data_IF_549809661830
#
_entry.id   IF_549809661830
#
_cell.length_a   1.000
_cell.length_b   1.000
_cell.length_c   1.000
_cell.angle_alpha   90.00
_cell.angle_beta   90.00
_cell.angle_gamma   90.00
#
_symmetry.space_group_name_H-M   'P 1'
#
loop_
_entity.id
_entity.type
_entity.pdbx_description
1 polymer ?
#
# COMPACT_ATOMS: atom_id res chain seq x y z
N UNK A 1 -38.98 -76.53 -22.76
CA UNK A 1 -39.73 -75.79 -21.75
C UNK A 1 -39.83 -74.28 -21.83
N UNK A 2 -41.36 -74.36 -22.27
CA UNK A 2 -41.51 -72.99 -22.75
C UNK A 2 -42.16 -72.71 -21.45
N UNK A 3 -41.25 -71.37 -20.64
CA UNK A 3 -41.35 -70.49 -19.67
C UNK A 3 -42.69 -69.55 -20.03
N UNK A 4 -43.83 -69.90 -19.46
CA UNK A 4 -44.76 -68.79 -19.58
C UNK A 4 -44.11 -67.86 -18.63
N UNK A 5 -43.58 -66.42 -19.08
CA UNK A 5 -43.31 -65.34 -18.28
C UNK A 5 -44.61 -64.97 -18.25
N UNK A 6 -45.27 -65.00 -17.25
CA UNK A 6 -46.49 -64.29 -17.27
C UNK A 6 -46.39 -62.53 -17.34
N UNK A 7 -47.19 -62.26 -17.84
CA UNK A 7 -47.00 -60.56 -18.24
C UNK A 7 -46.86 -59.54 -17.11
N UNK A 8 -47.74 -60.41 -15.82
CA UNK A 8 -47.63 -59.74 -14.72
C UNK A 8 -46.01 -59.80 -14.04
N UNK A 9 -45.18 -60.41 -14.02
CA UNK A 9 -44.24 -60.73 -13.21
C UNK A 9 -43.39 -59.79 -14.24
N UNK A 10 -43.24 -59.64 -14.99
CA UNK A 10 -42.18 -58.87 -15.79
C UNK A 10 -42.74 -57.28 -15.86
N UNK A 11 -44.17 -57.17 -15.04
CA UNK A 11 -44.54 -55.48 -14.82
C UNK A 11 -44.13 -55.71 -13.43
N UNK A 12 -44.35 -56.40 -12.41
CA UNK A 12 -43.47 -56.60 -11.31
C UNK A 12 -42.00 -56.06 -11.19
N UNK A 13 -41.27 -57.24 -12.30
CA UNK A 13 -39.59 -56.52 -11.98
C UNK A 13 -39.73 -55.49 -12.81
N UNK A 14 -40.06 -54.21 -13.66
CA UNK A 14 -39.92 -53.06 -13.97
C UNK A 14 -40.40 -52.67 -12.67
N UNK A 15 -41.26 -52.56 -12.12
CA UNK A 15 -41.73 -51.49 -10.90
C UNK A 15 -40.47 -51.68 -9.80
N UNK A 16 -40.33 -53.11 -9.65
CA UNK A 16 -39.24 -53.12 -8.51
C UNK A 16 -37.95 -52.33 -8.91
N UNK A 17 -37.58 -52.15 -10.26
CA UNK A 17 -36.62 -51.69 -10.63
C UNK A 17 -36.36 -49.97 -10.97
N UNK A 18 -37.76 -49.39 -11.14
CA UNK A 18 -38.20 -48.07 -11.26
C UNK A 18 -38.29 -47.79 -9.47
N UNK A 19 -38.40 -48.55 -8.38
CA UNK A 19 -38.72 -48.20 -7.21
C UNK A 19 -37.34 -48.45 -6.42
N UNK A 20 -36.44 -49.22 -7.19
CA UNK A 20 -34.97 -48.83 -6.96
C UNK A 20 -33.85 -47.80 -7.09
N UNK A 21 -34.18 -47.54 -8.61
CA UNK A 21 -33.98 -46.50 -9.15
C UNK A 21 -34.20 -45.34 -8.56
N UNK A 22 -35.63 -44.95 -7.93
CA UNK A 22 -35.97 -43.94 -7.67
C UNK A 22 -35.27 -43.59 -5.72
N UNK A 23 -35.59 -44.98 -5.09
CA UNK A 23 -35.03 -44.63 -4.17
C UNK A 23 -33.30 -44.32 -4.40
N UNK A 24 -32.67 -44.86 -4.91
CA UNK A 24 -31.56 -44.65 -5.39
C UNK A 24 -31.40 -43.27 -5.23
N UNK A 25 -31.79 -42.11 -6.15
CA UNK A 25 -32.41 -40.73 -6.62
C UNK A 25 -32.76 -40.02 -5.15
N UNK A 26 -33.14 -40.47 -4.56
CA UNK A 26 -33.88 -39.82 -3.36
C UNK A 26 -32.46 -39.69 -1.97
N UNK A 27 -31.81 -40.50 -2.00
CA UNK A 27 -30.91 -40.89 -0.87
C UNK A 27 -29.77 -39.75 -1.47
N UNK A 28 -29.79 -40.01 -2.60
CA UNK A 28 -28.58 -39.19 -3.38
C UNK A 28 -28.71 -37.64 -3.15
N UNK A 29 -30.14 -37.06 -3.41
CA UNK A 29 -30.40 -35.52 -3.13
C UNK A 29 -30.13 -35.65 -1.59
N UNK A 30 -30.69 -36.61 -0.61
CA UNK A 30 -30.76 -36.08 0.96
C UNK A 30 -28.99 -36.40 1.06
N UNK A 31 -28.36 -36.77 0.66
CA UNK A 31 -26.54 -36.91 1.01
C UNK A 31 -26.46 -35.03 0.67
N UNK A 32 -26.72 -34.81 -0.84
CA UNK A 32 -26.16 -33.59 -1.15
C UNK A 32 -26.45 -32.41 0.44
N UNK A 33 -27.82 -32.25 -0.12
CA UNK A 33 -28.83 -31.78 1.20
C UNK A 33 -28.04 -31.31 2.34
N UNK A 34 -27.74 -32.45 3.06
CA UNK A 34 -27.10 -33.13 4.38
C UNK A 34 -25.25 -32.01 4.03
N UNK A 35 -24.40 -32.53 3.22
CA UNK A 35 -23.61 -32.02 2.91
C UNK A 35 -23.68 -30.19 3.12
N UNK A 36 -24.50 -29.70 2.54
CA UNK A 36 -25.04 -28.17 1.78
C UNK A 36 -25.51 -27.62 3.30
N UNK A 37 -26.07 -28.76 4.81
CA UNK A 37 -26.08 -28.10 5.63
C UNK A 37 -25.31 -28.43 5.97
N UNK A 38 -23.96 -29.21 6.83
CA UNK A 38 -22.81 -29.53 7.44
C UNK A 38 -21.86 -28.08 6.99
N UNK A 39 -21.95 -27.99 5.36
CA UNK A 39 -21.13 -26.29 5.21
C UNK A 39 -21.85 -25.52 5.88
N UNK A 40 -22.96 -25.24 5.50
CA UNK A 40 -23.52 -24.31 5.94
C UNK A 40 -23.60 -24.06 7.84
N UNK A 41 -24.08 -24.76 8.50
CA UNK A 41 -23.27 -25.04 10.05
C UNK A 41 -21.96 -24.53 10.50
N UNK A 42 -21.06 -25.48 9.73
CA UNK A 42 -19.67 -24.93 10.20
C UNK A 42 -19.01 -23.40 9.50
N UNK A 43 -20.01 -22.69 8.75
CA UNK A 43 -19.83 -21.57 8.40
C UNK A 43 -20.54 -20.34 9.52
N UNK A 44 -21.67 -21.27 10.07
CA UNK A 44 -22.15 -20.42 11.04
C UNK A 44 -21.22 -20.54 12.29
N UNK A 45 -20.97 -21.73 12.57
CA UNK A 45 -19.94 -21.55 13.95
C UNK A 45 -18.64 -21.17 13.83
N UNK A 46 -18.13 -20.31 12.57
CA UNK A 46 -17.31 -19.37 12.25
C UNK A 46 -15.93 -20.56 11.63
N UNK A 47 -16.05 -21.52 11.49
CA UNK A 47 -15.14 -22.14 10.47
C UNK A 47 -14.76 -21.82 9.03
N UNK A 48 -14.25 -20.56 8.75
CA UNK A 48 -13.99 -19.96 7.86
C UNK A 48 -12.76 -20.63 6.68
N UNK A 49 -12.56 -21.92 7.24
CA UNK A 49 -11.46 -22.34 6.74
C UNK A 49 -11.96 -23.89 5.56
N UNK A 50 -13.13 -24.25 6.52
CA UNK A 50 -14.17 -25.07 5.65
C UNK A 50 -14.66 -24.87 4.14
N UNK A 51 -13.97 -26.06 3.59
CA UNK A 51 -14.13 -25.69 1.96
C UNK A 51 -15.23 -26.86 1.43
N UNK A 52 -16.65 -26.95 1.18
CA UNK A 52 -17.32 -27.94 0.93
C UNK A 52 -16.88 -28.30 -0.40
N UNK A 53 -17.06 -29.86 -0.45
CA UNK A 53 -16.36 -30.32 -2.12
C UNK A 53 -17.82 -30.70 -2.79
N UNK A 54 -17.72 -29.41 -3.59
CA UNK A 54 -18.94 -29.77 -5.04
C UNK A 54 -18.58 -30.47 -6.26
N UNK A 55 -17.20 -31.35 -6.35
CA UNK A 55 -16.66 -32.51 -7.77
C UNK A 55 -17.84 -32.84 -7.70
N UNK A 56 -18.68 -33.52 -6.36
CA UNK A 56 -19.84 -34.98 -6.63
C UNK A 56 -21.32 -34.30 -6.84
N UNK A 57 -21.68 -32.95 -6.32
CA UNK A 57 -22.65 -32.16 -6.90
C UNK A 57 -23.12 -31.70 -8.24
N UNK A 58 -24.34 -31.82 -8.47
CA UNK A 58 -25.21 -31.69 -9.75
C UNK A 58 -26.36 -30.36 -9.64
N UNK A 59 -26.63 -29.91 -10.95
CA UNK A 59 -27.39 -28.80 -11.16
C UNK A 59 -26.92 -27.96 -10.00
N UNK A 60 -28.21 -27.62 -9.11
CA UNK A 60 -28.38 -25.94 -8.24
C UNK A 60 -28.13 -26.51 -7.04
N UNK A 61 -27.47 -27.69 -6.80
CA UNK A 61 -26.81 -28.32 -5.44
C UNK A 61 -25.31 -27.61 -5.39
N UNK A 62 -24.67 -27.64 -6.66
CA UNK A 62 -23.71 -27.42 -6.97
C UNK A 62 -23.33 -26.38 -6.72
N UNK A 63 -24.30 -25.03 -7.90
CA UNK A 63 -24.42 -23.70 -7.53
C UNK A 63 -24.48 -23.45 -6.40
N UNK A 64 -25.15 -24.21 -5.40
CA UNK A 64 -25.17 -23.65 -4.10
C UNK A 64 -23.99 -23.88 -3.01
N UNK A 65 -22.97 -25.00 -3.27
CA UNK A 65 -22.35 -25.12 -2.56
C UNK A 65 -20.94 -24.15 -2.72
N UNK A 66 -20.68 -24.19 -4.49
CA UNK A 66 -19.66 -23.16 -4.55
C UNK A 66 -20.33 -21.75 -4.51
N UNK A 67 -21.15 -21.42 -4.18
CA UNK A 67 -21.77 -19.77 -3.78
C UNK A 67 -21.65 -19.90 -2.04
N UNK A 68 -21.90 -21.28 -1.07
CA UNK A 68 -21.03 -20.74 0.38
C UNK A 68 -19.89 -21.11 0.37
N UNK A 69 -19.03 -21.67 -0.32
CA UNK A 69 -17.26 -21.62 -0.57
C UNK A 69 -16.96 -20.10 -0.92
N UNK A 70 -18.07 -19.32 -1.98
CA UNK A 70 -17.35 -17.83 -1.82
C UNK A 70 -18.08 -17.10 -0.93
N UNK A 71 -18.97 -17.29 -0.24
CA UNK A 71 -18.99 -16.83 0.92
C UNK A 71 -18.20 -16.76 2.09
N UNK A 72 -17.72 -18.24 2.20
CA UNK A 72 -16.61 -18.17 3.44
C UNK A 72 -15.48 -17.17 3.06
N UNK A 73 -15.06 -17.57 1.81
CA UNK A 73 -13.97 -16.65 1.37
C UNK A 73 -13.92 -15.49 1.37
N UNK A 74 -15.56 -14.74 1.16
CA UNK A 74 -15.31 -13.35 1.06
C UNK A 74 -15.47 -12.93 2.61
N UNK A 75 -16.44 -13.78 3.60
CA UNK A 75 -16.09 -13.20 4.58
C UNK A 75 -14.64 -13.16 5.58
N UNK A 76 -14.10 -14.35 5.35
CA UNK A 76 -12.46 -14.44 5.74
C UNK A 76 -11.73 -13.23 5.08
N UNK A 77 -11.90 -12.91 3.78
CA UNK A 77 -11.31 -11.64 3.70
C UNK A 77 -11.66 -10.63 4.27
N UNK A 78 -13.07 -10.27 4.53
CA UNK A 78 -13.42 -9.00 5.52
C UNK A 78 -13.03 -9.19 7.14
N UNK A 79 -12.65 -10.20 7.50
CA UNK A 79 -12.30 -10.51 9.07
C UNK A 79 -10.73 -10.36 8.99
N UNK A 80 -9.75 -10.90 7.77
CA UNK A 80 -8.64 -10.63 7.81
C UNK A 80 -8.53 -8.91 7.76
N UNK A 81 -8.72 -8.21 6.81
CA UNK A 81 -8.94 -6.91 6.73
C UNK A 81 -9.30 -6.27 7.87
N UNK A 82 -10.53 -6.72 8.89
CA UNK A 82 -10.75 -5.75 9.95
C UNK A 82 -9.66 -6.23 10.83
N UNK A 83 -8.85 -7.40 10.82
CA UNK A 83 -8.01 -7.86 11.96
C UNK A 83 -6.91 -6.67 11.49
N UNK A 84 -6.63 -6.48 9.83
CA UNK A 84 -5.51 -6.06 10.25
C UNK A 84 -5.40 -4.31 10.37
N UNK A 85 -6.48 -4.08 10.55
CA UNK A 85 -7.30 -2.42 10.85
C UNK A 85 -7.43 -2.10 12.44
N UNK A 86 -7.71 -3.39 12.89
CA UNK A 86 -7.58 -3.09 14.56
C UNK A 86 -6.47 -3.29 15.08
N UNK A 87 -5.39 -4.23 14.37
CA UNK A 87 -3.92 -4.13 14.61
C UNK A 87 -3.15 -2.80 14.46
N UNK A 88 -3.38 -2.16 13.14
CA UNK A 88 -2.89 -0.85 12.86
C UNK A 88 -3.18 0.06 13.93
N UNK A 89 -4.71 0.67 14.12
CA UNK A 89 -5.11 1.25 15.57
C UNK A 89 -4.77 0.96 16.72
N UNK A 90 -4.26 -0.13 17.08
CA UNK A 90 -3.43 -0.65 18.54
C UNK A 90 -1.94 -0.39 18.05
N UNK A 91 -1.23 -0.40 17.39
CA UNK A 91 0.07 0.11 16.89
C UNK A 91 0.40 1.54 16.57
N UNK A 92 -0.60 2.13 16.30
CA UNK A 92 -0.58 3.42 15.96
C UNK A 92 -0.77 3.95 17.12
N UNK A 93 -1.47 3.48 18.04
CA UNK A 93 -1.77 4.17 19.86
C UNK A 93 -0.51 4.06 20.34
N UNK A 94 0.31 2.92 20.63
CA UNK A 94 1.32 2.72 21.24
C UNK A 94 2.68 3.48 20.74
N UNK A 95 2.87 2.99 19.52
CA UNK A 95 3.95 3.76 18.78
C UNK A 95 4.18 5.03 18.66
N UNK A 96 3.10 5.65 18.02
CA UNK A 96 3.10 7.01 17.91
C UNK A 96 3.05 7.74 19.39
N UNK A 97 2.38 7.19 19.97
CA UNK A 97 2.03 7.98 21.53
C UNK A 97 3.88 8.31 21.93
N UNK A 98 4.80 7.02 22.21
CA UNK A 98 6.06 7.01 21.94
C UNK A 98 6.86 7.96 21.15
N UNK A 99 6.83 8.06 19.87
CA UNK A 99 7.25 8.98 18.85
C UNK A 99 7.00 10.45 18.86
N UNK A 100 5.83 10.48 19.79
CA UNK A 100 5.41 11.73 20.15
C UNK A 100 5.64 12.46 21.06
N UNK A 101 5.88 11.87 22.43
CA UNK A 101 6.08 11.68 23.86
C UNK A 101 7.62 12.57 23.52
N UNK A 102 8.56 11.96 23.35
CA UNK A 102 9.80 12.22 23.31
C UNK A 102 10.08 13.68 22.31
N UNK A 103 9.68 14.01 21.31
CA UNK A 103 9.83 15.28 21.39
C UNK A 103 9.17 16.71 22.19
N UNK A 104 7.67 15.88 22.62
CA UNK A 104 7.09 16.51 23.02
C UNK A 104 7.64 17.23 24.25
N UNK A 105 8.15 16.54 25.15
CA UNK A 105 8.86 15.98 26.55
C UNK A 105 9.99 17.41 26.12
N UNK A 106 10.56 17.47 25.34
CA UNK A 106 12.25 17.91 24.91
C UNK A 106 11.43 19.71 24.97
N UNK A 107 10.44 19.77 24.31
CA UNK A 107 9.84 21.09 23.82
C UNK A 107 9.39 21.29 25.04
N UNK A 108 8.85 20.78 25.64
CA UNK A 108 8.47 21.25 27.36
C UNK A 108 9.78 21.58 27.94
N UNK A 109 10.87 20.75 28.46
CA UNK A 109 12.06 21.34 29.05
C UNK A 109 12.91 22.05 28.54
N UNK A 110 12.86 22.47 26.95
CA UNK A 110 13.34 23.64 26.90
C UNK A 110 12.43 24.92 26.91
N UNK A 111 11.01 24.70 26.70
CA UNK A 111 10.62 25.82 27.01
C UNK A 111 10.47 26.39 28.44
N UNK A 112 11.08 25.50 29.45
CA UNK A 112 11.31 25.43 31.33
C UNK A 112 12.09 26.32 31.29
N UNK A 113 13.51 25.75 30.07
CA UNK A 113 14.63 26.22 30.52
C UNK A 113 14.65 27.57 30.06
N UNK A 114 13.85 27.84 28.70
CA UNK A 114 13.88 29.43 28.44
C UNK A 114 13.03 30.28 29.61
N UNK A 115 12.36 30.00 29.92
CA UNK A 115 11.68 30.38 31.20
C UNK A 115 12.40 31.15 32.37
N UNK A 116 12.86 29.76 32.56
CA UNK A 116 14.26 30.54 33.70
C UNK A 116 15.01 31.15 33.49
N UNK A 117 15.71 31.07 32.51
CA UNK A 117 16.90 31.82 32.21
C UNK A 117 16.12 33.53 31.68
N UNK A 118 15.03 33.49 31.52
CA UNK A 118 14.34 35.07 31.63
C UNK A 118 13.70 34.95 32.99
N UNK A 119 13.27 34.75 34.26
CA UNK A 119 13.28 34.85 35.10
C UNK A 119 14.73 34.87 36.04
N UNK A 120 15.32 34.71 35.46
CA UNK A 120 16.63 35.23 36.40
C UNK A 120 17.50 36.73 36.08
N UNK A 121 16.81 36.67 34.44
CA UNK A 121 17.13 37.86 34.03
C UNK A 121 16.72 39.49 34.76
N UNK A 122 15.25 39.22 34.58
CA UNK A 122 14.35 39.68 35.63
C UNK A 122 14.67 40.04 37.43
N UNK A 123 15.32 39.09 37.74
CA UNK A 123 16.01 39.13 39.24
C UNK A 123 16.82 39.59 39.49
N UNK A 124 17.94 39.65 38.34
CA UNK A 124 19.47 40.22 38.57
C UNK A 124 19.39 41.76 38.15
N UNK A 125 18.49 42.44 38.14
CA UNK A 125 17.93 43.87 38.40
C UNK A 125 19.06 44.47 39.51
N UNK A 126 19.47 43.80 40.15
CA UNK A 126 20.07 44.03 41.56
C UNK A 126 21.58 43.65 42.13
N UNK A 127 22.04 43.50 40.61
CA UNK A 127 23.55 43.39 40.57
C UNK A 127 24.07 42.56 41.64
N UNK A 128 25.03 41.18 40.84
CA UNK A 128 26.02 40.51 40.98
C UNK A 128 25.67 39.04 40.16
N UNK A 129 25.88 39.30 39.02
CA UNK A 129 26.21 37.78 37.64
C UNK A 129 27.16 38.10 37.37
N UNK A 130 28.23 37.17 37.21
CA UNK A 130 29.34 36.89 36.66
C UNK A 130 29.59 36.39 35.23
N UNK A 131 28.17 36.10 34.64
CA UNK A 131 27.75 35.66 33.51
C UNK A 131 27.56 36.38 32.42
N UNK A 132 28.27 37.05 31.11
CA UNK A 132 28.35 38.30 30.31
C UNK A 132 26.70 38.04 29.47
N UNK A 133 26.08 38.92 29.59
CA UNK A 133 24.78 38.99 28.31
C UNK A 133 25.02 38.52 26.89
N UNK A 134 25.98 37.89 26.48
CA UNK A 134 26.62 37.41 25.24
C UNK A 134 26.14 35.91 25.13
N UNK A 135 26.70 35.04 26.60
CA UNK A 135 26.81 34.16 26.87
C UNK A 135 25.26 33.48 27.08
N UNK A 136 24.43 34.26 27.72
CA UNK A 136 22.91 34.07 28.65
C UNK A 136 22.15 34.24 26.77
N UNK A 137 22.43 35.32 26.25
CA UNK A 137 21.64 34.90 24.53
C UNK A 137 21.96 33.94 23.41
N UNK A 138 23.47 33.60 23.65
CA UNK A 138 23.57 32.27 22.88
C UNK A 138 22.74 30.88 23.25
N UNK A 139 22.58 30.80 24.72
CA UNK A 139 21.87 29.64 25.76
C UNK A 139 20.32 29.39 24.80
N UNK A 140 19.81 30.82 25.39
CA UNK A 140 18.72 31.45 24.69
C UNK A 140 18.48 30.82 22.98
N UNK A 141 19.14 31.58 22.56
CA UNK A 141 19.14 31.13 20.67
C UNK A 141 19.52 29.53 20.67
N UNK A 142 20.00 28.55 21.63
CA UNK A 142 20.36 27.64 21.17
C UNK A 142 18.81 26.44 21.77
N UNK A 143 18.45 26.86 22.93
CA UNK A 143 17.21 26.19 23.51
C UNK A 143 16.08 26.44 22.40
N UNK A 144 16.31 28.10 21.70
CA UNK A 144 14.95 28.52 20.91
C UNK A 144 14.80 27.45 19.47
N UNK A 145 16.36 26.80 19.28
CA UNK A 145 16.69 25.86 17.57
C UNK A 145 16.57 24.89 17.78
N UNK A 146 16.66 23.85 19.26
CA UNK A 146 16.00 22.69 19.62
C UNK A 146 14.64 22.36 19.69
N UNK A 147 13.82 23.76 20.42
CA UNK A 147 12.39 23.84 20.35
C UNK A 147 11.78 24.02 19.28
N UNK A 148 12.44 24.66 18.02
CA UNK A 148 11.93 24.96 16.98
C UNK A 148 12.10 23.64 15.47
N UNK A 149 13.29 22.89 16.55
CA UNK A 149 13.74 21.22 15.56
C UNK A 149 12.65 20.42 16.04
N UNK A 150 12.34 20.41 17.17
CA UNK A 150 11.76 19.63 18.18
C UNK A 150 10.26 19.61 17.52
N UNK A 151 9.53 20.67 17.74
CA UNK A 151 8.36 21.17 17.35
C UNK A 151 8.26 21.17 15.18
N UNK A 152 8.73 21.13 14.48
CA UNK A 152 9.12 20.90 12.87
C UNK A 152 8.86 18.98 12.84
N UNK A 153 9.71 18.25 13.66
CA UNK A 153 9.56 17.12 14.19
C UNK A 153 8.50 16.50 14.67
N UNK A 154 7.58 17.12 15.49
CA UNK A 154 6.14 16.74 15.89
C UNK A 154 5.17 17.15 14.39
N UNK A 155 5.11 17.81 14.05
CA UNK A 155 4.27 18.28 13.35
C UNK A 155 4.59 17.55 11.90
N UNK A 156 5.99 17.22 11.60
CA UNK A 156 5.63 16.21 10.44
C UNK A 156 5.46 14.72 10.81
N UNK A 157 5.88 14.04 12.51
CA UNK A 157 5.20 13.18 12.73
C UNK A 157 3.66 12.95 12.91
N UNK A 158 2.75 14.21 12.95
CA UNK A 158 1.45 14.48 12.90
C UNK A 158 0.75 14.23 11.66
N UNK A 159 1.82 14.81 10.86
CA UNK A 159 0.88 14.73 9.54
C UNK A 159 1.17 13.48 8.67
N UNK A 160 2.23 12.55 8.66
CA UNK A 160 2.38 11.29 8.46
C UNK A 160 1.33 10.74 9.28
N UNK A 161 1.00 10.61 10.29
CA UNK A 161 0.25 9.85 10.98
C UNK A 161 -1.67 10.04 10.53
N UNK A 162 -1.84 11.19 9.85
CA UNK A 162 -2.91 11.58 9.35
C UNK A 162 -3.07 11.11 8.28
N UNK A 163 -1.68 10.93 7.57
CA UNK A 163 -1.85 10.53 6.01
C UNK A 163 -2.05 9.44 6.13
N UNK A 164 -1.11 8.23 6.68
CA UNK A 164 -1.31 6.84 7.06
C UNK A 164 -2.75 6.84 7.19
N UNK A 165 -3.69 7.58 8.16
CA UNK A 165 -5.03 6.87 8.62
C UNK A 165 -5.67 7.47 7.61
N UNK A 166 -5.91 7.94 6.86
CA UNK A 166 -6.72 8.87 5.63
C UNK A 166 -6.65 7.81 4.37
N UNK A 167 -5.23 7.16 4.55
CA UNK A 167 -4.97 6.06 3.21
C UNK A 167 -5.78 4.63 3.66
N UNK A 168 -5.50 4.51 4.86
CA UNK A 168 -6.11 3.67 5.47
C UNK A 168 -7.65 2.72 5.29
N UNK A 169 -7.99 4.45 5.64
CA UNK A 169 -9.46 4.20 5.90
C UNK A 169 -10.35 4.66 4.48
N UNK A 170 -9.45 4.86 3.31
CA UNK A 170 -10.17 5.01 2.33
C UNK A 170 -10.57 6.72 1.52
N UNK A 171 -10.13 7.23 2.79
CA UNK A 171 -10.81 9.09 3.04
C UNK A 171 -9.30 10.10 2.23
N UNK A 172 -8.89 9.39 1.86
CA UNK A 172 -8.05 10.25 0.61
C UNK A 172 -8.08 10.86 -0.56
N UNK A 173 -8.43 11.71 -0.76
CA UNK A 173 -9.30 11.69 -2.36
C UNK A 173 -7.99 11.70 -3.20
N UNK A 174 -7.79 11.31 -4.24
CA UNK A 174 -7.06 10.99 -5.39
C UNK A 174 -7.73 11.53 -6.37
N UNK A 175 -6.62 12.36 -7.13
CA UNK A 175 -7.18 13.11 -8.11
C UNK A 175 -5.83 12.82 -9.49
N UNK A 176 -6.19 11.41 -10.48
CA UNK A 176 -5.74 11.02 -11.57
C UNK A 176 -5.24 12.05 -12.24
N UNK A 177 -4.36 12.10 -13.25
CA UNK A 177 -3.63 13.02 -14.13
C UNK A 177 -3.01 12.57 -14.94
N UNK A 178 -2.41 12.92 -16.18
CA UNK A 178 -1.28 12.18 -16.37
C UNK A 178 -0.37 12.66 -16.36
N UNK A 179 0.49 11.90 -15.69
CA UNK A 179 1.43 12.21 -14.82
C UNK A 179 3.11 11.96 -15.73
N UNK A 180 4.11 12.87 -16.23
CA UNK A 180 5.27 12.29 -16.37
C UNK A 180 6.01 12.09 -15.34
N UNK A 181 6.25 10.54 -15.29
CA UNK A 181 7.09 9.95 -14.16
C UNK A 181 8.27 10.22 -14.36
N UNK A 182 9.35 10.36 -15.50
CA UNK A 182 10.65 10.60 -15.78
C UNK A 182 10.93 12.22 -15.09
N UNK A 183 10.05 13.16 -15.51
CA UNK A 183 10.43 14.49 -15.13
C UNK A 183 10.34 14.60 -13.70
N UNK A 184 8.57 13.63 -13.00
CA UNK A 184 8.34 13.91 -11.27
C UNK A 184 9.71 13.28 -10.71
N UNK A 185 10.54 12.46 -11.33
CA UNK A 185 11.83 11.56 -10.56
C UNK A 185 12.66 12.22 -10.54
N UNK A 186 13.39 13.11 -11.79
CA UNK A 186 14.51 13.96 -11.62
C UNK A 186 14.31 15.09 -10.70
N UNK A 187 13.16 15.97 -10.67
CA UNK A 187 12.84 16.71 -9.77
C UNK A 187 13.10 16.04 -8.72
N UNK A 188 12.49 15.21 -8.03
CA UNK A 188 12.87 14.20 -6.98
C UNK A 188 14.23 14.18 -6.34
N UNK A 189 14.83 13.29 -7.34
CA UNK A 189 16.04 13.18 -7.02
C UNK A 189 16.88 14.34 -6.77
N UNK A 190 16.58 15.61 -7.53
CA UNK A 190 17.58 16.88 -7.38
C UNK A 190 17.01 17.21 -6.08
N UNK A 191 16.00 17.05 -5.72
CA UNK A 191 16.09 17.85 -4.30
C UNK A 191 16.84 17.17 -3.12
N UNK A 192 17.35 15.70 -3.37
CA UNK A 192 18.20 14.95 -2.58
C UNK A 192 19.31 14.94 -3.06
N UNK A 193 19.99 15.79 -3.98
CA UNK A 193 21.44 15.76 -4.58
C UNK A 193 22.26 16.44 -3.36
N UNK A 194 21.86 17.41 -3.06
CA UNK A 194 23.33 17.95 -2.03
C UNK A 194 22.83 16.75 -0.63
N UNK A 195 21.84 16.43 0.07
CA UNK A 195 21.97 15.75 1.25
C UNK A 195 22.57 14.25 0.92
N UNK A 196 22.66 13.87 -0.52
CA UNK A 196 23.46 12.28 -0.80
C UNK A 196 24.72 12.79 -1.13
N UNK A 197 24.80 14.00 -1.63
CA UNK A 197 26.51 14.22 -1.45
C UNK A 197 27.37 14.86 -0.37
N UNK A 198 26.32 15.03 0.60
CA UNK A 198 26.90 15.24 2.23
C UNK A 198 27.26 13.79 2.88
N UNK A 199 26.07 12.50 2.13
CA UNK A 199 26.59 11.22 2.94
C UNK A 199 27.74 10.08 1.24
N UNK A 200 28.38 11.25 0.43
CA UNK A 200 28.48 10.64 -0.50
C UNK A 200 28.14 9.49 -1.09
N UNK A 201 26.86 9.70 -1.41
CA UNK A 201 25.75 9.04 -2.41
C UNK A 201 26.05 9.38 -3.40
N UNK A 202 26.53 7.96 -4.52
CA UNK A 202 26.65 8.61 -5.82
C UNK A 202 24.82 8.11 -6.62
N UNK A 203 24.34 9.10 -7.18
CA UNK A 203 22.99 9.06 -7.92
C UNK A 203 22.85 8.48 -9.19
N UNK A 204 22.68 7.34 -9.75
CA UNK A 204 22.73 7.19 -11.23
C UNK A 204 21.05 7.10 -11.33
N UNK A 205 21.00 7.73 -12.13
CA UNK A 205 19.38 8.06 -13.03
C UNK A 205 19.36 7.70 -14.28
N UNK A 206 18.53 6.31 -14.37
CA UNK A 206 18.64 6.06 -16.00
C UNK A 206 17.02 5.86 -16.20
N UNK A 207 16.61 6.84 -17.61
CA UNK A 207 15.23 6.76 -18.35
C UNK A 207 15.32 6.76 -19.72
N UNK A 208 13.88 6.22 -19.95
CA UNK A 208 13.91 5.89 -21.47
C UNK A 208 14.10 7.40 -21.65
N UNK A 209 14.75 7.38 -23.19
CA UNK A 209 14.49 8.61 -24.33
C UNK A 209 12.85 8.81 -24.33
N UNK A 210 12.07 8.26 -24.62
CA UNK A 210 10.65 8.73 -24.68
C UNK A 210 10.19 9.07 -23.45
N UNK A 211 9.32 9.83 -23.17
CA UNK A 211 8.26 10.56 -22.21
C UNK A 211 7.35 9.48 -22.14
N UNK A 212 7.49 8.40 -20.64
CA UNK A 212 6.80 7.61 -19.74
C UNK A 212 5.45 8.37 -19.19
N UNK A 213 4.60 7.96 -19.29
CA UNK A 213 3.37 8.97 -18.70
C UNK A 213 2.56 7.81 -18.14
N UNK A 214 1.61 8.01 -16.63
CA UNK A 214 1.20 7.27 -15.83
C UNK A 214 -0.24 8.03 -15.52
N UNK A 215 -1.37 7.73 -15.29
CA UNK A 215 -2.19 8.20 -14.49
C UNK A 215 -2.34 7.97 -13.20
N UNK A 216 -1.76 9.28 -12.51
CA UNK A 216 -1.50 9.28 -11.20
C UNK A 216 -1.87 10.52 -10.30
N UNK A 217 -2.18 10.91 -9.42
CA UNK A 217 -1.96 12.11 -8.89
C UNK A 217 -0.60 12.48 -8.23
N UNK A 218 0.26 13.35 -9.02
CA UNK A 218 1.44 14.25 -9.27
C UNK A 218 1.98 14.27 -7.25
N UNK A 219 0.77 15.10 -6.93
CA UNK A 219 0.72 15.24 -5.63
C UNK A 219 1.47 13.71 -4.45
N UNK A 220 0.68 12.93 -4.96
CA UNK A 220 0.67 11.84 -3.93
C UNK A 220 1.82 10.57 -4.65
N UNK A 221 2.08 11.25 -5.91
CA UNK A 221 3.50 10.01 -6.26
C UNK A 221 4.69 10.53 -6.25
N UNK A 222 4.51 12.36 -6.32
CA UNK A 222 5.77 12.95 -5.34
C UNK A 222 6.06 12.38 -3.66
N UNK A 223 4.88 12.22 -3.29
CA UNK A 223 5.32 12.12 -1.60
C UNK A 223 5.46 10.83 -1.46
N UNK A 224 5.00 9.66 -2.53
CA UNK A 224 6.26 8.20 -2.58
C UNK A 224 7.28 8.40 -2.67
N UNK A 225 7.93 9.32 -3.94
CA UNK A 225 9.27 9.52 -4.22
C UNK A 225 10.12 9.96 -2.72
N UNK A 226 9.16 11.04 -2.34
CA UNK A 226 10.18 11.58 -1.13
C UNK A 226 9.98 10.24 0.35
N UNK A 227 9.49 9.92 0.65
CA UNK A 227 9.38 8.70 1.18
C UNK A 227 10.24 7.49 0.75
N UNK A 228 10.39 7.19 -0.22
CA UNK A 228 11.48 6.35 -0.98
C UNK A 228 13.09 6.80 -0.69
N UNK A 229 13.27 8.46 -1.16
CA UNK A 229 14.54 8.72 -1.14
C UNK A 229 15.19 9.44 0.48
N UNK A 230 13.66 9.49 1.20
CA UNK A 230 14.12 9.65 2.51
C UNK A 230 14.85 8.05 2.79
N UNK A 231 14.20 7.36 3.28
CA UNK A 231 14.97 5.99 3.25
C UNK A 231 16.12 5.76 2.51
N UNK A 232 16.61 5.91 1.75
CA UNK A 232 17.58 5.52 1.07
C UNK A 232 18.68 6.69 1.91
N UNK A 233 18.35 7.70 1.91
CA UNK A 233 19.48 9.00 2.43
C UNK A 233 19.24 8.44 4.37
N UNK A 234 18.02 7.87 4.83
CA UNK A 234 18.74 7.40 6.02
C UNK A 234 19.61 5.92 6.28
N UNK A 235 19.12 5.15 5.13
CA UNK A 235 19.95 4.19 6.02
C UNK A 235 20.67 2.82 4.25
N UNK A 236 21.10 3.75 3.76
CA UNK A 236 22.20 4.04 2.32
C UNK A 236 23.24 3.70 3.02
N UNK A 237 24.47 2.66 2.77
CA UNK A 237 25.62 2.76 2.98
C UNK A 237 26.54 3.97 2.56
N UNK A 238 27.16 4.45 3.73
CA UNK A 238 27.84 5.59 2.56
C UNK A 238 29.03 5.59 2.02
N UNK A 239 29.06 6.45 1.00
CA UNK A 239 29.91 6.30 -0.50
C UNK A 239 29.61 5.15 -1.58
N UNK A 240 28.20 4.39 -1.22
CA UNK A 240 27.69 3.46 -1.92
C UNK A 240 26.87 4.10 -3.09
N UNK A 241 26.50 3.42 -4.09
CA UNK A 241 25.39 3.76 -5.59
C UNK A 241 24.20 3.88 -4.99
N UNK A 242 23.24 4.97 -5.87
CA UNK A 242 21.97 4.81 -5.49
C UNK A 242 21.58 5.07 -6.93
N UNK A 243 20.68 3.94 -7.70
CA UNK A 243 20.03 3.88 -8.70
C UNK A 243 18.56 4.04 -8.94
N UNK A 244 18.44 5.08 -9.46
CA UNK A 244 16.54 5.52 -9.86
C UNK A 244 16.43 5.49 -11.51
N UNK A 245 15.50 3.85 -11.77
CA UNK A 245 15.49 3.70 -12.99
C UNK A 245 13.57 3.83 -13.05
N UNK A 246 13.35 4.74 -14.79
CA UNK A 246 12.28 3.94 -14.85
C UNK A 246 12.73 3.28 -15.94
N UNK A 247 11.66 2.74 -16.19
CA UNK A 247 11.40 1.41 -17.47
C UNK A 247 10.09 0.68 -17.70
N UNK A 248 10.09 0.77 -18.79
CA UNK A 248 8.71 0.66 -19.64
C UNK A 248 9.17 -0.17 -20.21
N UNK A 249 8.24 -1.26 -20.87
CA UNK A 249 7.75 -2.31 -21.27
C UNK A 249 6.88 -2.54 -22.10
N UNK A 250 5.86 -1.63 -22.60
CA UNK A 250 4.84 -1.37 -23.79
C UNK A 250 3.56 -1.88 -23.22
N UNK A 251 3.20 -1.76 -21.81
CA UNK A 251 1.75 -1.80 -21.53
C UNK A 251 2.08 -1.37 -19.38
N UNK A 252 3.60 -1.88 -18.78
CA UNK A 252 3.42 -1.65 -17.13
C UNK A 252 4.93 -0.49 -17.58
N UNK A 253 4.82 0.64 -16.50
CA UNK A 253 5.21 1.41 -16.16
C UNK A 253 6.42 1.07 -15.03
N UNK A 254 7.47 0.76 -14.66
CA UNK A 254 8.61 0.54 -13.55
C UNK A 254 9.28 1.76 -13.60
N UNK A 255 9.11 2.27 -11.94
CA UNK A 255 10.21 3.22 -11.27
C UNK A 255 10.47 2.20 -9.68
N UNK A 256 11.88 1.79 -10.21
CA UNK A 256 12.81 1.12 -9.25
C UNK A 256 13.61 2.03 -8.67
N UNK A 257 13.84 2.39 -7.23
CA UNK A 257 14.55 2.77 -6.12
C UNK A 257 15.70 1.48 -5.95
N UNK A 258 16.97 1.67 -5.90
CA UNK A 258 17.72 0.25 -5.27
C UNK A 258 18.94 0.85 -4.39
N UNK A 259 19.56 0.56 -3.51
CA UNK A 259 20.43 1.03 -2.67
C UNK A 259 21.23 -0.17 -1.86
N UNK A 260 22.47 -0.13 -1.44
CA UNK A 260 23.01 -0.78 -0.65
C UNK A 260 22.58 -0.54 0.74
N UNK A 261 22.15 -1.02 1.55
CA UNK A 261 22.09 -0.66 3.04
C UNK A 261 23.12 -0.45 4.11
N UNK A 262 23.24 0.63 4.44
CA UNK A 262 24.33 0.37 5.70
C UNK A 262 24.15 -0.98 6.92
N UNK A 263 23.10 -1.18 7.04
CA UNK A 263 22.60 -2.56 8.18
C UNK A 263 22.55 -3.63 7.72
N UNK A 264 22.56 -5.07 7.95
CA UNK A 264 21.74 -6.13 7.43
C UNK A 264 20.83 -6.12 7.61
N UNK A 265 19.80 -6.12 6.37
CA UNK A 265 18.43 -6.50 5.82
C UNK A 265 18.18 -8.28 6.36
N UNK A 266 17.88 -8.15 7.93
CA UNK A 266 17.20 -9.46 8.42
C UNK A 266 16.33 -10.00 8.27
N UNK A 267 15.71 -8.98 7.78
CA UNK A 267 13.94 -8.89 7.83
C UNK A 267 13.23 -8.88 6.70
N UNK A 268 12.02 -9.88 6.80
CA UNK A 268 11.71 -10.14 4.96
C UNK A 268 10.86 -8.95 4.49
N UNK A 269 10.81 -9.02 3.08
CA UNK A 269 10.08 -7.99 2.40
C UNK A 269 8.63 -7.60 2.84
N UNK A 270 7.95 -8.39 3.29
CA UNK A 270 6.57 -8.16 4.25
C UNK A 270 6.93 -7.38 5.41
N UNK A 271 7.21 -7.76 6.48
CA UNK A 271 8.13 -7.26 7.58
C UNK A 271 8.31 -5.75 7.51
N UNK A 272 9.35 -5.42 6.69
CA UNK A 272 9.33 -4.53 5.95
C UNK A 272 8.56 -3.24 5.62
N UNK A 273 7.43 -3.87 5.20
CA UNK A 273 6.57 -3.08 4.33
C UNK A 273 5.40 -2.68 5.47
N UNK A 274 5.38 -3.35 6.66
CA UNK A 274 4.51 -3.46 7.86
C UNK A 274 4.73 -2.04 8.47
N UNK A 275 3.98 -1.06 9.21
CA UNK A 275 3.77 -0.39 9.71
C UNK A 275 4.62 -0.02 11.20
N UNK A 276 5.42 0.66 11.28
CA UNK A 276 6.45 1.11 12.27
C UNK A 276 7.52 -0.22 12.67
N UNK A 277 7.28 -0.65 11.73
CA UNK A 277 8.90 -1.90 11.41
C UNK A 277 9.91 -0.90 11.64
N UNK A 278 11.16 -1.41 12.17
CA UNK A 278 12.61 -0.92 12.05
C UNK A 278 13.52 -2.34 12.69
N UNK A 279 14.05 -2.43 12.14
CA UNK A 279 15.36 -3.52 11.74
C UNK A 279 15.96 -2.94 13.28
N UNK A 280 16.71 -3.77 14.49
CA UNK A 280 16.99 -4.20 15.48
C UNK A 280 18.35 -2.72 15.83
N UNK A 281 18.95 -2.86 14.56
CA UNK A 281 20.15 -2.22 14.65
C UNK A 281 19.78 -0.60 14.28
N UNK A 282 18.66 -0.43 13.71
CA UNK A 282 17.94 1.05 13.19
C UNK A 282 17.24 1.76 14.36
N UNK A 283 17.17 1.41 15.52
CA UNK A 283 15.80 1.66 16.40
C UNK A 283 16.56 3.41 16.99
N UNK A 284 18.39 3.75 16.81
CA UNK A 284 18.52 4.89 17.19
C UNK A 284 18.94 5.96 15.97
N UNK A 285 18.17 5.36 14.93
CA UNK A 285 18.11 6.14 13.75
C UNK A 285 16.80 7.06 13.67
N UNK A 286 17.05 8.35 13.41
CA UNK A 286 15.46 8.99 13.27
C UNK A 286 14.29 8.97 12.17
N UNK A 287 13.29 8.41 12.86
CA UNK A 287 12.57 7.24 11.61
C UNK A 287 11.09 7.23 12.08
N UNK A 288 10.38 7.16 11.96
CA UNK A 288 8.75 6.61 12.54
C UNK A 288 8.19 5.41 11.96
N UNK A 289 9.46 4.45 11.36
CA UNK A 289 8.70 3.65 10.54
C UNK A 289 7.63 3.40 9.41
N UNK A 290 7.14 4.64 9.64
CA UNK A 290 5.88 4.83 8.45
C UNK A 290 5.88 5.10 6.49
N UNK A 291 7.35 5.13 6.77
CA UNK A 291 7.26 6.11 5.43
C UNK A 291 7.26 4.83 4.17
N UNK A 292 7.64 3.65 4.24
CA UNK A 292 7.99 2.54 3.43
C UNK A 292 5.87 2.29 2.97
N UNK A 293 5.44 1.95 4.62
CA UNK A 293 3.69 1.87 4.51
C UNK A 293 2.92 2.73 4.07
N UNK A 294 3.23 4.20 3.99
CA UNK A 294 2.63 4.91 3.47
C UNK A 294 3.01 5.65 1.90
N UNK A 295 3.89 4.85 1.14
CA UNK A 295 4.62 4.64 0.17
C UNK A 295 3.59 3.98 -0.68
N UNK A 296 3.58 2.51 -0.24
CA UNK A 296 2.81 1.37 -0.60
C UNK A 296 1.47 1.96 -0.76
N UNK A 297 0.76 2.48 0.58
CA UNK A 297 -0.57 2.80 0.42
C UNK A 297 -0.86 4.26 -0.37
N UNK A 298 -0.13 5.27 -0.78
CA UNK A 298 -0.21 5.76 -1.64
C UNK A 298 -0.14 5.39 -2.84
N UNK A 299 1.15 4.27 -3.14
CA UNK A 299 0.76 3.74 -4.39
C UNK A 299 -0.75 3.12 -5.22
N UNK A 300 -1.17 1.98 -3.93
CA UNK A 300 -2.32 1.06 -4.25
C UNK A 300 -3.64 2.06 -4.27
N UNK A 301 -4.06 2.81 -3.69
CA UNK A 301 -4.60 3.94 -3.37
C UNK A 301 -5.04 4.68 -5.68
N UNK A 302 -4.07 4.94 -6.03
CA UNK A 302 -3.69 5.13 -6.91
C UNK A 302 -3.98 4.00 -8.11
N UNK A 303 -4.21 2.91 -7.78
CA UNK A 303 -3.80 1.34 -8.93
C UNK A 303 -2.72 1.00 -9.34
N UNK A 304 -1.71 2.03 -8.32
CA UNK A 304 -0.48 1.15 -8.69
C UNK A 304 -0.15 -0.46 -7.90
N UNK A 305 1.06 -0.87 -8.30
CA UNK A 305 1.82 -2.01 -7.29
C UNK A 305 3.21 -1.51 -7.00
N UNK A 306 3.27 -1.93 -5.19
CA UNK A 306 4.42 -1.53 -4.75
C UNK A 306 5.25 -2.60 -4.43
N UNK A 307 6.49 -3.23 -5.07
CA UNK A 307 7.25 -4.65 -4.29
C UNK A 307 8.28 -4.36 -3.68
N UNK A 308 8.97 -4.74 -2.17
CA UNK A 308 10.23 -4.47 -1.99
C UNK A 308 11.08 -6.07 -2.38
N UNK A 309 12.11 -6.15 -2.07
CA UNK A 309 12.71 -7.20 -2.47
C UNK A 309 14.09 -6.58 -1.87
N UNK A 310 14.89 -7.76 -1.13
CA UNK A 310 15.74 -8.02 0.00
C UNK A 310 17.05 -8.46 -1.03
N UNK A 311 17.90 -8.62 -1.13
CA UNK A 311 19.08 -9.72 -1.74
C UNK A 311 20.63 -9.31 -0.79
N UNK A 312 20.77 -10.09 0.21
CA UNK A 312 21.99 -9.20 0.99
C UNK A 312 21.64 -8.17 1.98
N UNK A 313 22.48 -6.97 1.25
CA UNK A 313 22.58 -5.54 1.95
C UNK A 313 21.77 -5.06 0.70
N UNK A 314 21.46 -5.75 -0.31
CA UNK A 314 20.47 -5.10 -1.80
C UNK A 314 19.13 -4.81 -0.98
N UNK A 315 18.71 -3.63 -1.27
CA UNK A 315 17.38 -3.11 -0.91
C UNK A 315 16.86 -2.77 -1.99
N UNK A 316 16.12 -2.93 -3.01
CA UNK A 316 15.55 -2.58 -4.04
C UNK A 316 13.66 -2.68 -4.11
N UNK A 317 13.10 -1.05 -4.38
CA UNK A 317 11.57 -0.62 -4.55
C UNK A 317 11.00 -0.76 -6.10
N UNK A 318 10.31 -1.77 -6.45
CA UNK A 318 9.39 -1.57 -7.61
C UNK A 318 8.13 -0.92 -7.42
N UNK A 319 8.35 0.10 -7.81
CA UNK A 319 6.59 0.51 -8.90
C UNK A 319 6.30 0.53 -9.81
N UNK A 320 4.78 -0.08 -9.31
CA UNK A 320 4.49 -0.79 -10.90
C UNK A 320 2.88 0.34 -11.29
N UNK A 321 2.98 0.33 -12.34
CA UNK A 321 1.86 1.21 -12.94
C UNK A 321 1.48 1.05 -14.15
N UNK A 322 0.08 1.04 -14.37
CA UNK A 322 -0.44 1.14 -15.79
C UNK A 322 0.63 2.54 -16.91
N UNK A 323 0.89 2.33 -18.31
CA UNK A 323 0.73 2.92 -19.00
C UNK A 323 -0.07 3.34 -19.11
N UNK A 324 -0.59 5.23 -18.84
CA UNK A 324 -1.02 6.28 -19.63
C UNK A 324 -1.77 6.18 -21.09
N UNK A 325 -2.39 5.12 -21.74
CA UNK A 325 -2.45 5.05 -23.03
C UNK A 325 -2.30 6.82 -23.78
N UNK A 326 -2.14 6.99 -24.59
CA UNK A 326 -2.09 8.14 -25.11
C UNK A 326 -3.52 7.91 -25.93
N UNK A 327 -4.34 9.14 -25.69
CA UNK A 327 -5.68 9.17 -25.91
C UNK A 327 -4.88 9.54 -27.96
N UNK A 328 -5.86 8.84 -28.71
CA UNK A 328 -4.99 8.96 -30.13
C UNK A 328 -5.87 10.47 -30.21
N UNK A 329 -5.59 11.32 -30.72
CA UNK A 329 -6.09 12.49 -31.05
C UNK A 329 -7.32 12.36 -32.33
N UNK A 330 -7.99 12.70 -31.74
CA UNK A 330 -9.21 12.95 -32.91
C UNK A 330 -8.91 13.00 -34.08
N UNK A 331 -8.97 12.06 -34.84
CA UNK A 331 -8.59 12.23 -36.51
C UNK A 331 -9.45 13.44 -36.89
N UNK A 332 -8.61 14.42 -37.46
CA UNK A 332 -8.64 15.28 -38.08
C UNK A 332 -9.99 15.00 -38.99
N UNK A 333 -11.49 15.64 -38.97
CA UNK A 333 -12.23 15.14 -39.92
C UNK A 333 -11.94 15.16 -41.34
N UNK A 334 -11.90 14.55 -41.76
CA UNK A 334 -11.60 14.15 -43.54
C UNK A 334 -12.44 14.66 -44.10
N UNK A 335 -11.73 15.98 -45.02
CA UNK A 335 -12.01 16.67 -46.05
C UNK A 335 -12.23 15.65 -47.09
N UNK A 336 -13.38 15.66 -47.20
CA UNK A 336 -14.05 15.04 -48.33
C UNK A 336 -13.51 15.91 -49.33
N UNK A 337 -12.79 16.00 -50.46
CA UNK A 337 -12.88 17.08 -51.71
C UNK A 337 -14.30 17.23 -51.97
N UNK A 338 -14.18 18.57 -52.25
CA UNK A 338 -15.85 19.36 -52.56
C UNK A 338 -16.18 18.47 -54.34
N UNK A 339 -15.48 17.88 -54.52
CA UNK A 339 -15.59 17.61 -55.66
C UNK A 339 -16.24 16.15 -56.08
N UNK A 340 -16.80 15.62 -55.14
CA UNK A 340 -18.24 14.74 -55.25
C UNK A 340 -19.27 14.88 -54.70
N UNK A 341 -19.46 16.09 -54.04
CA UNK A 341 -21.02 16.58 -53.76
C UNK A 341 -21.62 17.02 -55.05
N UNK A 342 -21.25 17.42 -56.46
CA UNK A 342 -21.94 17.60 -57.50
C UNK A 342 -22.24 16.79 -58.29
N UNK A 343 -21.92 15.19 -58.24
CA UNK A 343 -22.45 14.26 -59.07
C UNK A 343 -23.51 13.62 -58.17
N UNK A 344 -23.85 13.97 -57.07
CA UNK A 344 -25.28 13.50 -56.36
C UNK A 344 -26.20 13.75 -56.32
N UNK A 345 -26.48 15.42 -57.00
CA UNK A 345 -27.48 16.35 -57.32
C UNK A 345 -28.02 16.51 -58.70
N UNK A 346 -27.58 15.73 -59.61
CA UNK A 346 -27.96 15.89 -61.24
C UNK A 346 -28.98 14.36 -61.79
N UNK A 347 -28.92 13.13 -60.25
CA UNK A 347 -30.09 12.59 -60.40
C UNK A 347 -30.89 12.33 -59.47
N UNK A 348 -31.53 13.34 -59.33
CA UNK A 348 -32.55 13.46 -58.34
C UNK A 348 -34.31 14.13 -58.76
#
# INVERSE_FOLDING_TARGET
LMLFYNDTDVLLFFWAIEKFILCGAITFVALMCKELQEGSEALADGDLNYKLDTSHMVLSFKEHGENLNRIGEGISAAVEQRMKSEHLKTELITNVSHDIKTPLTSIINYADLIGKEVEENTATENGLTTETDSEKEQRLSEYAEVLLRQSRKLKKLLDDLLEASKATTGNLEVHPEVCDVSVLLSQAAGEYEQRFSDKKLETIVKQPEETVKVMADGRHLWRVFDNLLNNIYKYAQAGSRVYLNVEHDGQDVRIIFRNMSAFPLEMSPEELEERFTRGDKSRHMEGNGLGLSIAKSLTELQNGDMQIVTDGDLFKVTITFDEAVKEKKPMPPMIVPEAVQEEAQQDA
#
